data_IF_796241942157
#
_entry.id   IF_796241942157
#
_cell.length_a   1.000
_cell.length_b   1.000
_cell.length_c   1.000
_cell.angle_alpha   90.00
_cell.angle_beta   90.00
_cell.angle_gamma   90.00
#
_symmetry.space_group_name_H-M   'P 1'
#
loop_
_entity.id
_entity.type
_entity.pdbx_description
1 polymer ?
#
# COMPACT_ATOMS: atom_id res chain seq x y z
N UNK A 1 7.37 27.24 -9.11
CA UNK A 1 6.75 27.30 -8.07
C UNK A 1 7.50 25.66 -7.69
N UNK A 2 8.29 25.84 -6.54
CA UNK A 2 9.02 24.48 -6.21
C UNK A 2 8.40 23.77 -5.47
N UNK A 3 7.85 22.32 -5.45
CA UNK A 3 7.56 21.35 -4.90
C UNK A 3 7.67 21.67 -3.63
N UNK A 4 6.29 21.54 -2.35
CA UNK A 4 6.47 21.41 -1.30
C UNK A 4 7.20 20.29 -0.12
N UNK A 5 8.11 20.23 -0.29
CA UNK A 5 8.85 18.26 -0.06
C UNK A 5 8.13 18.19 1.25
N UNK A 6 6.95 18.72 1.90
CA UNK A 6 5.90 18.06 3.14
C UNK A 6 4.99 17.18 1.99
N UNK A 7 4.88 17.45 0.63
CA UNK A 7 3.60 16.81 0.05
C UNK A 7 4.00 15.72 -0.71
N UNK A 8 5.40 15.38 -1.02
CA UNK A 8 6.42 14.52 -1.38
C UNK A 8 6.50 12.99 -0.28
N UNK A 9 6.87 13.53 0.90
CA UNK A 9 6.30 12.78 2.42
C UNK A 9 5.26 12.47 2.45
N UNK A 10 3.92 13.36 2.24
CA UNK A 10 2.65 12.78 2.02
C UNK A 10 2.45 11.37 1.50
N UNK A 11 2.53 12.14 0.05
CA UNK A 11 2.51 10.50 -0.58
C UNK A 11 3.45 9.71 -0.62
N UNK A 12 4.38 9.45 -0.69
CA UNK A 12 4.94 8.10 0.08
C UNK A 12 4.35 7.70 1.04
N UNK A 13 4.07 8.47 2.25
CA UNK A 13 3.25 7.61 3.24
C UNK A 13 1.91 7.12 2.62
N UNK A 14 1.13 7.66 1.80
CA UNK A 14 -0.04 7.20 1.59
C UNK A 14 0.23 6.03 0.66
N UNK A 15 1.46 6.05 -0.17
CA UNK A 15 1.20 4.95 -1.11
C UNK A 15 1.90 3.76 0.08
N UNK A 16 2.51 3.92 0.98
CA UNK A 16 2.98 2.99 2.08
C UNK A 16 2.07 2.34 2.61
N UNK A 17 0.52 2.88 3.36
CA UNK A 17 -0.21 3.00 4.08
C UNK A 17 -1.29 1.97 2.87
N UNK A 18 -1.33 2.16 1.66
CA UNK A 18 -2.35 1.37 0.86
C UNK A 18 -1.22 0.13 0.25
N UNK A 19 0.28 0.38 0.72
CA UNK A 19 0.92 -1.06 0.47
C UNK A 19 0.37 -2.05 1.59
N UNK A 20 0.16 -1.81 2.50
CA UNK A 20 0.05 -2.58 4.08
C UNK A 20 -1.73 -2.94 4.16
N UNK A 21 -2.11 -1.95 3.22
CA UNK A 21 -3.83 -2.02 3.58
C UNK A 21 -4.11 -3.44 2.19
N UNK A 22 -3.45 -3.51 0.97
CA UNK A 22 -3.37 -4.28 -0.12
C UNK A 22 -2.65 -5.98 0.38
N UNK A 23 -1.10 -5.97 1.39
CA UNK A 23 -0.74 -7.32 1.97
C UNK A 23 -1.79 -7.60 2.64
N UNK A 24 -2.69 -7.05 3.87
CA UNK A 24 -3.83 -7.37 4.74
C UNK A 24 -4.48 -8.09 3.79
N UNK A 25 -5.48 -7.40 2.80
CA UNK A 25 -6.43 -8.25 2.16
C UNK A 25 -5.72 -9.42 1.58
N UNK A 26 -4.11 -9.22 0.66
CA UNK A 26 -4.02 -10.76 0.29
C UNK A 26 -3.77 -11.82 1.31
N UNK A 27 -2.91 -11.55 2.52
CA UNK A 27 -2.80 -12.52 3.70
C UNK A 27 -4.33 -12.83 4.28
N UNK A 28 -5.31 -12.55 4.29
CA UNK A 28 -6.91 -12.79 4.94
C UNK A 28 -7.61 -13.56 3.69
N UNK A 29 -7.07 -13.24 2.41
CA UNK A 29 -7.34 -14.19 1.11
C UNK A 29 -9.12 -13.11 0.71
N UNK A 30 -8.86 -11.75 0.87
CA UNK A 30 -9.81 -11.08 0.26
C UNK A 30 -9.19 -10.28 -0.77
N UNK A 31 -9.00 -11.39 -2.07
CA UNK A 31 -8.18 -11.22 -3.46
C UNK A 31 -9.18 -10.28 -4.04
N UNK A 32 -9.91 -10.56 -4.36
CA UNK A 32 -11.05 -9.48 -5.57
C UNK A 32 -10.88 -7.86 -4.21
N UNK A 33 -10.83 -7.76 -3.36
CA UNK A 33 -10.52 -6.18 -2.65
C UNK A 33 -8.82 -6.14 -2.79
N UNK A 34 -8.07 -6.79 -2.86
CA UNK A 34 -6.71 -7.07 -2.79
C UNK A 34 -6.86 -6.18 -4.44
N UNK A 35 -6.87 -6.42 -5.66
CA UNK A 35 -6.96 -6.39 -6.81
C UNK A 35 -7.66 -5.26 -7.17
N UNK A 36 -8.66 -4.39 -6.31
CA UNK A 36 -9.49 -3.41 -7.49
C UNK A 36 -8.91 -2.31 -6.26
N UNK A 37 -8.49 -2.25 -4.78
CA UNK A 37 -7.34 -1.57 -4.46
C UNK A 37 -5.47 -1.53 -5.07
N UNK A 38 -5.54 -2.58 -5.49
CA UNK A 38 -4.15 -2.28 -6.26
C UNK A 38 -4.27 -1.39 -7.59
N UNK A 39 -5.28 -1.14 -8.63
CA UNK A 39 -5.80 -0.93 -9.40
C UNK A 39 -6.30 0.73 -9.17
N UNK A 40 -7.05 1.17 -8.02
CA UNK A 40 -7.86 2.21 -7.44
C UNK A 40 -6.47 3.21 -6.78
N UNK A 41 -5.49 2.16 -6.17
CA UNK A 41 -4.02 3.31 -5.61
C UNK A 41 -3.05 3.11 -6.67
N UNK A 42 -3.26 3.17 -7.66
CA UNK A 42 -2.18 2.74 -8.75
C UNK A 42 -0.83 2.25 -8.34
N UNK A 43 -1.02 0.93 -7.28
CA UNK A 43 -0.19 0.08 -6.61
C UNK A 43 0.64 -0.65 -8.00
N UNK A 44 1.77 -0.72 -8.30
CA UNK A 44 2.69 -1.50 -8.75
C UNK A 44 2.54 -3.21 -8.55
N UNK A 45 2.19 -3.78 -9.26
CA UNK A 45 1.75 -5.41 -9.25
C UNK A 45 3.10 -6.04 -8.16
N UNK A 46 4.35 -5.86 -8.01
CA UNK A 46 4.99 -6.35 -7.39
C UNK A 46 5.47 -5.48 -5.86
N UNK A 47 4.41 -4.71 -5.62
CA UNK A 47 4.41 -4.20 -4.36
C UNK A 47 4.59 -4.47 -3.27
N UNK A 48 5.53 -4.48 -1.99
CA UNK A 48 5.60 -4.97 -0.84
C UNK A 48 6.24 -4.22 -0.24
N UNK A 49 5.40 -4.79 0.82
CA UNK A 49 5.79 -3.78 2.34
C UNK A 49 7.60 -4.15 2.82
N UNK A 50 8.03 -2.60 3.20
CA UNK A 50 9.49 -2.93 3.51
C UNK A 50 9.43 -3.93 4.69
N UNK A 51 8.37 -4.28 5.52
CA UNK A 51 8.24 -4.89 6.59
C UNK A 51 7.34 -5.97 6.35
N UNK A 52 7.97 -6.72 5.85
CA UNK A 52 6.92 -8.27 5.32
C UNK A 52 6.69 -9.10 6.56
N UNK A 53 6.04 -8.82 7.42
CA UNK A 53 5.90 -9.87 8.71
C UNK A 53 4.78 -10.98 8.46
N UNK A 54 4.75 -11.83 8.78
CA UNK A 54 3.84 -13.19 8.47
C UNK A 54 2.25 -12.91 8.69
N UNK A 55 1.83 -12.02 9.60
CA UNK A 55 0.63 -11.31 9.98
C UNK A 55 -0.07 -10.52 9.28
N UNK A 56 0.87 -9.81 8.86
CA UNK A 56 1.14 -8.09 7.85
C UNK A 56 1.06 -7.34 9.53
N UNK A 57 0.92 -5.95 8.70
CA UNK A 57 1.50 -5.09 10.18
C UNK A 57 0.10 -3.97 10.89
N UNK A 58 -1.11 -4.56 9.23
CA UNK A 58 -2.21 -4.43 9.74
C UNK A 58 -2.92 -5.32 10.26
N UNK A 59 -3.68 -5.22 11.47
CA UNK A 59 -4.64 -6.47 12.29
C UNK A 59 -5.76 -6.74 11.66
#
# INVERSE_FOLDING_TARGET
SDPNPGAALSWEGDRMFNIYIYDYCHKRGFLKTAQELLSEADLPPDATPPINAKQGLLF
#
